data_IF_608838858210
#
_entry.id   IF_608838858210
#
_cell.length_a   1.000
_cell.length_b   1.000
_cell.length_c   1.000
_cell.angle_alpha   90.00
_cell.angle_beta   90.00
_cell.angle_gamma   90.00
#
_symmetry.space_group_name_H-M   'P 1'
#
loop_
_entity.id
_entity.type
_entity.pdbx_description
1 polymer ?
#
# COMPACT_ATOMS: atom_id res chain seq x y z
N UNK A 1 4.34 7.09 8.48
CA UNK A 1 5.20 7.25 7.95
C UNK A 1 4.38 7.73 6.49
N UNK A 2 5.57 8.14 5.85
CA UNK A 2 5.19 8.72 4.05
C UNK A 2 6.34 7.57 3.57
N UNK A 3 5.68 7.34 2.12
CA UNK A 3 6.35 6.47 1.02
C UNK A 3 7.92 7.10 0.75
N UNK A 4 7.91 8.33 1.45
CA UNK A 4 9.84 9.11 0.83
C UNK A 4 10.08 8.45 2.22
N UNK A 5 9.83 8.41 3.11
CA UNK A 5 10.80 8.08 4.78
C UNK A 5 11.00 6.54 4.32
N UNK A 6 10.83 5.80 3.05
CA UNK A 6 10.90 4.02 3.40
C UNK A 6 12.29 4.03 4.01
N UNK A 7 12.82 3.20 4.61
CA UNK A 7 14.32 3.13 5.37
C UNK A 7 15.52 2.20 4.00
N UNK A 8 14.74 1.29 3.04
CA UNK A 8 15.36 0.99 1.97
C UNK A 8 15.32 2.22 0.88
N UNK A 9 16.27 2.65 0.57
CA UNK A 9 16.41 3.98 -0.35
C UNK A 9 16.87 3.45 -2.07
N UNK A 10 17.30 2.12 -1.62
CA UNK A 10 17.71 1.14 -2.97
C UNK A 10 16.33 0.52 -4.00
N UNK A 11 15.17 0.33 -3.31
CA UNK A 11 13.73 -0.10 -3.26
C UNK A 11 12.90 1.49 -3.98
N UNK A 12 13.15 2.48 -3.30
CA UNK A 12 12.55 3.60 -3.69
C UNK A 12 13.27 4.05 -5.21
N UNK A 13 14.69 3.96 -5.44
CA UNK A 13 15.49 4.30 -6.70
C UNK A 13 14.70 3.24 -7.80
N UNK A 14 14.80 2.26 -7.62
CA UNK A 14 14.14 0.92 -8.28
C UNK A 14 13.04 0.96 -8.61
N UNK A 15 12.08 1.89 -8.10
CA UNK A 15 10.34 1.66 -8.04
C UNK A 15 10.14 0.47 -7.67
N UNK A 16 11.08 -0.14 -7.23
CA UNK A 16 10.35 -1.63 -6.71
C UNK A 16 9.23 -1.62 -5.18
N UNK A 17 9.27 -0.88 -5.14
CA UNK A 17 7.94 -0.18 -3.97
C UNK A 17 7.09 0.82 -4.22
N UNK A 18 5.65 1.30 -4.21
CA UNK A 18 4.95 2.38 -4.68
C UNK A 18 4.10 2.19 -3.68
N UNK A 19 4.14 4.14 -3.88
CA UNK A 19 2.97 4.25 -2.46
C UNK A 19 1.60 3.79 -2.22
N UNK A 20 1.39 3.89 -1.22
CA UNK A 20 0.10 3.51 -0.54
C UNK A 20 -1.28 4.27 -1.33
N UNK A 21 -2.43 3.80 -1.73
CA UNK A 21 -3.34 4.57 -2.54
C UNK A 21 -4.73 3.76 -2.24
N UNK A 22 -5.42 4.48 -2.22
CA UNK A 22 -7.21 3.91 -2.22
C UNK A 22 -7.60 4.50 -2.98
N UNK A 23 -8.70 3.00 -3.62
CA UNK A 23 -9.54 3.83 -4.88
C UNK A 23 -11.11 4.05 -4.45
N UNK A 24 -11.33 5.50 -4.81
CA UNK A 24 -12.59 5.82 -4.72
C UNK A 24 -13.67 4.82 -5.59
N UNK A 25 -14.63 4.54 -4.59
CA UNK A 25 -15.83 3.92 -4.74
C UNK A 25 -16.93 4.63 -5.85
N UNK A 26 -16.41 5.85 -5.46
CA UNK A 26 -17.89 6.78 -6.60
C UNK A 26 -17.05 7.52 -7.50
N UNK A 27 -16.74 7.26 -8.90
CA UNK A 27 -16.28 8.39 -9.74
C UNK A 27 -16.39 9.84 -9.03
N UNK A 28 -17.67 10.10 -8.87
CA UNK A 28 -18.11 11.35 -8.89
C UNK A 28 -17.49 11.89 -7.50
N UNK A 29 -17.59 11.81 -6.47
CA UNK A 29 -17.07 11.67 -5.05
C UNK A 29 -15.39 11.79 -5.34
N UNK A 30 -14.61 10.89 -6.10
CA UNK A 30 -13.35 11.31 -6.62
C UNK A 30 -13.18 12.34 -7.31
N UNK A 31 -13.53 12.52 -8.28
CA UNK A 31 -13.61 13.75 -8.97
C UNK A 31 -13.81 14.81 -8.19
N UNK A 32 -14.94 15.08 -7.07
CA UNK A 32 -15.52 16.38 -6.37
C UNK A 32 -13.79 16.56 -5.21
N UNK A 33 -13.19 15.35 -4.80
CA UNK A 33 -11.91 15.15 -4.23
C UNK A 33 -10.62 15.52 -4.93
N UNK A 34 -10.67 15.40 -6.27
CA UNK A 34 -9.44 15.89 -6.83
C UNK A 34 -9.32 16.92 -7.34
N UNK A 35 -10.44 17.94 -7.33
CA UNK A 35 -10.81 19.26 -7.67
C UNK A 35 -10.53 20.12 -6.19
N UNK A 36 -10.91 19.26 -4.79
CA UNK A 36 -10.72 19.93 -3.48
C UNK A 36 -9.16 19.90 -3.46
N UNK A 37 -8.50 18.46 -3.34
CA UNK A 37 -7.06 18.41 -3.34
C UNK A 37 -6.44 17.40 -4.03
N UNK A 38 -6.30 18.09 -5.07
CA UNK A 38 -5.26 17.68 -6.26
C UNK A 38 -3.50 16.84 -5.88
N UNK A 39 -3.21 17.24 -4.62
CA UNK A 39 -2.37 16.68 -4.21
C UNK A 39 -2.00 15.21 -3.54
N UNK A 40 -3.43 15.34 -2.58
CA UNK A 40 -3.59 13.86 -2.28
C UNK A 40 -4.87 13.22 -2.54
N UNK A 41 -5.33 13.26 -3.85
CA UNK A 41 -5.94 12.65 -4.76
C UNK A 41 -5.26 12.73 -6.12
N UNK A 42 -5.04 11.84 -6.93
CA UNK A 42 -4.74 11.66 -8.16
C UNK A 42 -5.99 10.98 -9.08
N UNK A 43 -5.31 10.74 -9.83
CA UNK A 43 -6.38 10.10 -11.31
C UNK A 43 -5.59 9.54 -12.32
N UNK A 44 -5.51 7.95 -12.58
CA UNK A 44 -4.98 6.83 -13.37
C UNK A 44 -5.12 7.36 -14.81
N UNK A 45 -4.88 6.47 -15.53
CA UNK A 45 -4.76 6.27 -17.22
C UNK A 45 -6.18 6.06 -17.47
N UNK A 46 -7.04 5.08 -16.50
CA UNK A 46 -7.81 4.66 -16.62
C UNK A 46 -9.31 5.82 -15.76
N UNK A 47 -8.53 6.69 -15.97
CA UNK A 47 -9.98 7.86 -15.21
C UNK A 47 -10.39 7.88 -13.89
N UNK A 48 -9.70 6.66 -13.35
CA UNK A 48 -10.32 6.24 -11.55
C UNK A 48 -9.76 7.20 -10.90
N UNK A 49 -10.28 7.36 -9.87
CA UNK A 49 -9.79 8.31 -8.62
C UNK A 49 -9.12 7.78 -7.73
N UNK A 50 -7.97 8.17 -7.43
CA UNK A 50 -7.30 7.44 -6.07
C UNK A 50 -6.56 8.69 -5.39
N UNK A 51 -6.84 7.64 -3.69
CA UNK A 51 -6.55 8.78 -2.25
C UNK A 51 -4.73 8.41 -1.40
N UNK A 52 -4.23 8.84 -2.01
CA UNK A 52 -2.95 8.82 -1.42
C UNK A 52 -3.26 9.11 0.29
N UNK A 53 -2.42 7.54 0.47
CA UNK A 53 -2.56 7.57 2.37
C UNK A 53 -1.17 6.97 2.53
N UNK A 54 -0.95 7.06 3.65
CA UNK A 54 0.23 6.79 4.22
C UNK A 54 1.05 5.24 4.26
N UNK A 55 2.42 5.62 4.00
CA UNK A 55 2.51 3.96 3.95
C UNK A 55 3.19 3.73 2.21
N UNK A 56 3.50 2.53 2.25
CA UNK A 56 3.53 1.78 0.65
C UNK A 56 2.34 0.70 0.64
N UNK A 57 2.32 0.41 -0.87
CA UNK A 57 0.81 -0.31 -1.29
C UNK A 57 1.40 -1.84 -1.12
N UNK A 58 0.93 -2.92 -0.76
CA UNK A 58 0.89 -4.00 -0.10
C UNK A 58 -0.61 -4.82 -0.57
N UNK A 59 -0.29 -6.36 -1.00
CA UNK A 59 -1.45 -7.22 -1.18
C UNK A 59 -1.91 -7.76 0.43
N UNK A 60 -3.27 -8.56 -0.13
CA UNK A 60 -3.37 -9.43 0.82
C UNK A 60 -2.33 -10.23 1.74
N UNK A 61 -1.78 -10.21 1.27
CA UNK A 61 -0.24 -11.65 1.72
C UNK A 61 0.59 -10.72 2.66
N UNK A 62 0.85 -9.10 2.36
CA UNK A 62 1.60 -8.72 3.04
C UNK A 62 3.13 -8.39 2.36
N UNK A 63 2.84 -8.36 1.10
CA UNK A 63 3.57 -8.32 0.09
C UNK A 63 3.77 -7.03 -0.59
N UNK A 64 4.77 -6.64 -0.88
CA UNK A 64 5.01 -5.59 -1.32
C UNK A 64 4.89 -5.27 -2.74
N UNK A 65 4.30 -4.43 -3.12
CA UNK A 65 4.02 -4.12 -4.27
C UNK A 65 4.83 -2.70 -5.25
N UNK A 66 5.20 -3.09 -6.52
CA UNK A 66 5.69 -2.02 -7.17
C UNK A 66 4.73 -1.19 -8.17
N UNK A 67 5.49 -0.08 -8.25
CA UNK A 67 4.29 0.88 -9.76
C UNK A 67 3.12 0.56 -10.81
N UNK A 68 4.09 -1.04 -10.97
CA UNK A 68 2.70 -1.27 -12.24
C UNK A 68 1.96 -2.65 -11.43
N UNK A 69 1.76 -2.77 -10.02
CA UNK A 69 1.03 -3.32 -9.37
C UNK A 69 1.47 -5.09 -9.22
N UNK A 70 2.68 -5.21 -9.92
CA UNK A 70 3.67 -6.46 -9.63
C UNK A 70 4.18 -6.69 -7.98
N UNK A 71 3.89 -8.27 -7.45
CA UNK A 71 4.21 -7.85 -6.16
C UNK A 71 5.45 -8.84 -6.21
N UNK A 72 6.53 -9.06 -5.33
CA UNK A 72 7.65 -9.35 -5.07
C UNK A 72 7.44 -10.80 -4.08
N UNK A 73 6.83 -11.93 -4.68
CA UNK A 73 7.10 -13.19 -3.77
C UNK A 73 7.69 -13.02 -2.69
N UNK A 74 8.81 -12.58 -2.46
CA UNK A 74 10.32 -13.01 -1.47
C UNK A 74 10.40 -11.67 -0.15
N UNK A 75 9.52 -10.59 -1.19
CA UNK A 75 9.86 -9.40 0.18
C UNK A 75 8.12 -9.11 0.48
N UNK A 76 7.89 -8.95 1.94
CA UNK A 76 6.81 -8.85 2.82
C UNK A 76 7.50 -7.98 3.94
N UNK A 77 5.99 -7.25 4.51
CA UNK A 77 5.92 -6.12 5.10
C UNK A 77 5.31 -6.42 6.46
N UNK A 78 6.07 -6.77 7.70
CA UNK A 78 5.07 -6.57 8.94
C UNK A 78 5.11 -5.56 9.80
N UNK A 79 5.79 -4.44 8.97
CA UNK A 79 6.06 -2.90 9.62
C UNK A 79 4.90 -1.98 9.68
N UNK A 80 3.98 -2.18 11.05
CA UNK A 80 3.04 -1.37 10.73
C UNK A 80 2.95 -0.06 9.99
N UNK A 81 3.63 1.01 10.75
CA UNK A 81 4.00 2.10 10.56
C UNK A 81 3.79 2.37 8.69
N UNK A 82 4.51 1.25 8.10
CA UNK A 82 4.78 1.69 6.69
C UNK A 82 3.74 0.91 5.79
N UNK A 83 2.28 0.24 6.78
CA UNK A 83 1.09 0.26 5.93
C UNK A 83 0.15 0.72 6.81
N UNK A 84 0.27 1.79 7.34
CA UNK A 84 -0.74 2.77 7.93
C UNK A 84 -2.01 3.11 7.26
N UNK A 85 -1.54 3.34 5.79
CA UNK A 85 -2.68 3.89 4.92
C UNK A 85 -3.98 2.69 4.75
N UNK A 86 -3.03 1.11 4.71
CA UNK A 86 -4.03 -0.01 4.12
C UNK A 86 -4.03 -0.85 5.28
N UNK A 87 -3.73 -0.75 7.31
CA UNK A 87 -4.00 -1.13 8.25
C UNK A 87 -4.84 -0.87 8.58
N UNK A 88 -5.94 -1.82 9.00
CA UNK A 88 -7.54 -2.27 9.55
C UNK A 88 -6.63 -1.62 10.78
N UNK A 89 -7.40 -0.85 12.22
CA UNK A 89 -7.39 -0.24 13.56
C UNK A 89 -6.72 -1.49 13.98
N UNK A 90 -5.74 -2.15 13.76
CA UNK A 90 -5.37 -3.42 14.95
C UNK A 90 -4.36 -2.94 16.39
N UNK A 91 -4.19 -3.59 17.05
CA UNK A 91 -3.21 -3.43 18.09
C UNK A 91 -2.37 -4.20 17.27
N UNK A 92 -0.95 -3.64 18.02
CA UNK A 92 0.23 -4.49 17.28
C UNK A 92 0.83 -5.76 17.04
N UNK A 93 0.34 -6.04 18.40
CA UNK A 93 0.67 -7.79 18.83
C UNK A 93 -0.77 -7.98 17.92
N UNK A 94 -2.16 -7.98 17.93
CA UNK A 94 -2.71 -8.95 17.29
C UNK A 94 -2.35 -9.00 15.15
N UNK A 95 -1.86 -7.36 15.11
CA UNK A 95 -1.39 -7.53 13.82
C UNK A 95 -0.37 -8.54 13.88
N UNK A 96 0.87 -8.28 14.32
CA UNK A 96 1.93 -9.54 14.07
C UNK A 96 1.65 -10.91 14.28
N UNK A 97 0.76 -11.11 15.02
CA UNK A 97 0.19 -12.76 14.77
C UNK A 97 -0.45 -13.08 13.55
N UNK A 98 -1.55 -12.17 13.36
CA UNK A 98 -2.51 -12.33 12.23
C UNK A 98 -1.56 -11.97 10.84
N UNK A 99 -0.12 -11.29 10.91
CA UNK A 99 0.52 -11.09 9.78
C UNK A 99 1.50 -12.35 9.33
N UNK A 100 2.25 -12.62 10.24
CA UNK A 100 2.66 -13.94 9.87
C UNK A 100 2.29 -14.77 10.08
N UNK A 101 0.73 -15.61 10.55
CA UNK A 101 0.27 -16.57 10.18
C UNK A 101 0.04 -16.31 8.77
N UNK A 102 -0.32 -15.30 8.13
CA UNK A 102 -0.76 -15.19 6.47
C UNK A 102 0.39 -14.80 5.49
N UNK A 103 1.56 -14.65 6.16
CA UNK A 103 2.84 -15.10 5.54
C UNK A 103 3.43 -16.42 5.21
N UNK A 104 3.49 -17.03 6.58
CA UNK A 104 4.02 -18.60 6.48
C UNK A 104 3.01 -19.33 5.56
N UNK A 105 1.68 -18.97 5.65
CA UNK A 105 0.62 -19.48 5.02
C UNK A 105 0.56 -19.41 3.17
N UNK A 106 1.26 -18.26 3.36
CA UNK A 106 1.87 -17.80 1.35
C UNK A 106 2.76 -18.49 0.86
N UNK A 107 3.83 -18.48 2.51
CA UNK A 107 5.37 -19.10 1.46
C UNK A 107 4.92 -20.78 1.50
N UNK A 108 4.54 -21.22 2.11
CA UNK A 108 3.77 -22.73 1.81
C UNK A 108 2.99 -22.94 1.32
N UNK A 109 2.38 -22.34 0.45
CA UNK A 109 1.73 -22.94 -0.66
C UNK A 109 2.89 -23.06 -2.16
N UNK A 110 2.36 -24.09 -1.95
CA UNK A 110 3.01 -24.61 -3.25
C UNK A 110 1.59 -24.52 -4.44
#
# INVERSE_FOLDING_TARGET
MSYDDFPFKSLLDQKAISPARLKFKSSELGQTAFTTDPEKVKKDENGDYFLNVSGIAINDNFQIMDQYGAYNKKLYIMAVPYIGGLNPDYSGLDFSEAASLRIVKDILKD
#
